data_IF_913208314364
#
_entry.id   IF_913208314364
#
_cell.length_a   1.000
_cell.length_b   1.000
_cell.length_c   1.000
_cell.angle_alpha   90.00
_cell.angle_beta   90.00
_cell.angle_gamma   90.00
#
_symmetry.space_group_name_H-M   'P 1'
#
loop_
_entity.id
_entity.type
_entity.pdbx_description
1 polymer ?
#
# COMPACT_ATOMS: atom_id res chain seq x y z
N UNK A 1 -1.80 -0.87 -23.20
CA UNK A 1 -0.66 -0.92 -22.76
C UNK A 1 0.34 -1.51 -23.44
N UNK A 2 0.41 -2.64 -24.36
CA UNK A 2 1.33 -3.01 -24.98
C UNK A 2 1.75 -1.73 -26.34
N UNK A 3 1.12 -1.29 -27.07
CA UNK A 3 0.66 -0.54 -28.05
C UNK A 3 1.22 0.55 -27.20
N UNK A 4 1.19 1.21 -25.68
CA UNK A 4 1.63 2.06 -25.40
C UNK A 4 2.79 1.76 -24.66
N UNK A 5 3.83 0.88 -25.07
CA UNK A 5 5.25 0.68 -24.77
C UNK A 5 5.19 0.91 -23.78
N UNK A 6 4.39 0.59 -22.56
CA UNK A 6 4.46 1.21 -21.59
C UNK A 6 5.24 0.68 -20.16
N UNK A 7 6.16 -0.67 -20.61
CA UNK A 7 7.27 -1.42 -20.30
C UNK A 7 8.57 -0.97 -20.61
N UNK A 8 8.72 -0.27 -21.60
CA UNK A 8 9.81 0.14 -21.96
C UNK A 8 10.14 1.98 -21.38
N UNK A 9 8.82 2.47 -21.36
CA UNK A 9 8.91 3.59 -20.72
C UNK A 9 8.64 4.23 -19.00
N UNK A 10 8.49 2.52 -18.61
CA UNK A 10 8.34 2.52 -17.41
C UNK A 10 10.45 2.27 -16.85
N UNK A 11 11.09 1.24 -17.46
CA UNK A 11 12.18 1.02 -17.38
C UNK A 11 13.28 2.16 -17.93
N UNK A 12 12.93 2.83 -18.64
CA UNK A 12 13.29 4.44 -18.92
C UNK A 12 13.40 5.47 -17.75
N UNK A 13 12.30 5.26 -16.80
CA UNK A 13 12.08 6.04 -15.83
C UNK A 13 12.91 5.57 -14.96
N UNK A 14 12.56 4.56 -14.52
CA UNK A 14 13.45 3.89 -13.52
C UNK A 14 15.22 4.08 -12.88
N UNK A 15 15.52 4.34 -14.80
CA UNK A 15 17.07 4.64 -15.00
C UNK A 15 17.06 6.34 -14.59
N UNK A 16 16.06 7.17 -14.90
CA UNK A 16 15.99 8.57 -14.48
C UNK A 16 15.53 9.15 -13.49
N UNK A 17 14.98 8.59 -13.04
CA UNK A 17 14.20 9.41 -11.41
C UNK A 17 13.99 8.42 -10.78
N UNK A 18 14.41 8.35 -9.35
CA UNK A 18 14.28 7.10 -8.33
C UNK A 18 13.42 8.12 -7.40
N UNK A 19 12.05 7.59 -7.07
CA UNK A 19 11.00 8.00 -6.41
C UNK A 19 11.25 6.79 -4.99
N UNK A 20 11.26 8.02 -3.88
CA UNK A 20 11.81 7.37 -2.57
C UNK A 20 10.95 6.33 -1.63
N UNK A 21 9.43 6.76 -1.92
CA UNK A 21 8.48 6.57 -1.29
C UNK A 21 7.64 6.07 -1.75
N UNK A 22 7.08 5.99 -3.15
CA UNK A 22 6.18 4.88 -3.50
C UNK A 22 6.56 4.34 -4.76
N UNK A 23 7.90 3.23 -4.98
CA UNK A 23 8.08 3.18 -6.17
C UNK A 23 7.45 3.15 -7.72
N UNK A 24 7.44 1.56 -7.67
CA UNK A 24 6.14 1.28 -8.72
C UNK A 24 4.92 2.06 -9.23
N UNK A 25 4.33 2.39 -7.97
CA UNK A 25 3.22 3.23 -7.44
C UNK A 25 3.71 4.33 -8.22
N UNK A 26 4.44 5.22 -7.75
CA UNK A 26 4.31 6.91 -8.25
C UNK A 26 4.71 6.65 -9.88
N UNK A 27 5.70 6.12 -10.38
CA UNK A 27 5.97 5.44 -11.57
C UNK A 27 4.85 5.28 -12.61
N UNK A 28 3.63 4.14 -11.87
CA UNK A 28 2.53 4.32 -12.26
C UNK A 28 1.63 5.50 -12.67
N UNK A 29 1.24 6.19 -11.76
CA UNK A 29 0.68 7.62 -11.31
C UNK A 29 1.21 8.43 -12.08
N UNK A 30 2.67 8.58 -12.84
CA UNK A 30 3.54 9.61 -13.57
C UNK A 30 3.27 9.15 -14.79
N UNK A 31 3.07 7.71 -15.61
CA UNK A 31 2.94 7.50 -17.02
C UNK A 31 1.46 7.06 -17.12
N UNK A 32 0.44 7.03 -16.29
CA UNK A 32 -0.76 6.70 -16.46
C UNK A 32 -1.67 8.16 -16.42
N UNK A 33 -1.26 9.61 -15.55
CA UNK A 33 -1.40 10.57 -15.19
C UNK A 33 -2.67 10.87 -16.41
N UNK A 34 -4.28 11.43 -16.06
CA UNK A 34 -5.22 11.85 -17.01
C UNK A 34 -6.01 10.33 -17.94
N UNK A 35 -5.55 9.05 -17.76
CA UNK A 35 -5.92 7.77 -17.87
C UNK A 35 -6.39 6.66 -17.47
N UNK A 36 -7.02 7.25 -16.17
CA UNK A 36 -7.29 6.18 -15.31
C UNK A 36 -8.45 6.03 -14.64
N UNK A 37 -9.39 5.17 -14.50
CA UNK A 37 -10.34 4.83 -14.88
C UNK A 37 -10.26 4.63 -12.95
N UNK A 38 -11.29 5.20 -12.40
CA UNK A 38 -11.30 5.69 -11.07
C UNK A 38 -12.10 4.28 -10.50
N UNK A 39 -11.93 3.49 -9.43
CA UNK A 39 -13.06 2.86 -9.03
C UNK A 39 -13.58 2.42 -7.63
N UNK A 40 -14.71 2.21 -7.47
CA UNK A 40 -14.94 2.87 -5.61
C UNK A 40 -14.19 2.16 -4.87
N UNK A 41 -14.47 2.59 -3.62
CA UNK A 41 -13.59 2.45 -2.17
C UNK A 41 -13.65 0.93 -1.96
N UNK A 42 -14.86 0.32 -2.19
CA UNK A 42 -14.92 -1.01 -1.77
C UNK A 42 -13.95 -2.19 -2.41
N UNK A 43 -13.10 -1.68 -3.43
CA UNK A 43 -12.58 -2.62 -4.21
C UNK A 43 -11.12 -2.05 -3.87
N UNK A 44 -10.74 -1.28 -2.89
CA UNK A 44 -9.31 -1.07 -2.11
C UNK A 44 -9.55 -0.76 -0.74
N UNK A 45 -10.39 -1.20 0.21
CA UNK A 45 -10.44 -0.96 1.45
C UNK A 45 -9.18 -1.18 2.31
N UNK A 46 -8.43 -0.21 2.62
CA UNK A 46 -7.29 0.33 3.68
C UNK A 46 -7.61 0.69 5.05
N UNK A 47 -6.81 -0.29 5.56
CA UNK A 47 -6.75 -0.25 7.38
C UNK A 47 -6.11 1.45 7.60
N UNK A 48 -4.76 1.55 7.20
CA UNK A 48 -4.14 2.65 7.66
C UNK A 48 -4.54 4.14 6.98
N UNK A 49 -5.35 3.85 5.62
CA UNK A 49 -5.89 5.02 4.68
C UNK A 49 -6.91 4.71 4.34
N UNK A 50 -7.49 6.11 3.39
CA UNK A 50 -9.32 6.13 2.84
C UNK A 50 -9.92 6.33 3.63
N UNK A 51 -10.85 5.64 2.50
CA UNK A 51 -12.44 5.48 3.20
C UNK A 51 -12.70 4.32 3.58
N UNK A 52 -13.02 4.37 5.07
CA UNK A 52 -13.18 2.98 6.04
C UNK A 52 -14.27 2.43 5.88
N UNK A 53 -15.16 3.15 5.97
CA UNK A 53 -16.86 2.64 5.94
C UNK A 53 -17.21 2.28 4.54
N UNK A 54 -18.30 1.80 4.74
CA UNK A 54 -18.85 1.20 3.76
C UNK A 54 -18.79 -0.86 3.35
N UNK A 55 -19.23 -0.93 2.16
CA UNK A 55 -19.14 -2.49 1.86
C UNK A 55 -17.55 -3.02 1.58
N UNK A 56 -17.17 -3.81 1.63
CA UNK A 56 -16.01 -4.34 1.71
C UNK A 56 -16.58 -5.20 0.62
N UNK A 57 -15.44 -5.58 -0.73
CA UNK A 57 -14.95 -6.32 -1.66
C UNK A 57 -13.57 -6.95 -1.66
N UNK A 58 -12.84 -5.88 -0.97
CA UNK A 58 -11.02 -6.33 -1.05
C UNK A 58 -10.72 -5.62 -0.33
N UNK A 59 -10.00 -6.15 0.78
CA UNK A 59 -9.37 -5.23 1.58
C UNK A 59 -7.87 -5.62 1.45
N UNK A 60 -6.96 -4.17 1.54
CA UNK A 60 -5.69 -4.32 1.21
C UNK A 60 -5.47 -3.79 2.99
N UNK A 61 -4.35 -4.90 3.28
CA UNK A 61 -3.58 -4.79 4.79
C UNK A 61 -2.31 -3.64 4.18
N UNK A 62 -2.40 -2.40 4.34
CA UNK A 62 -1.33 -1.21 4.06
C UNK A 62 -0.68 -0.65 5.19
N UNK A 63 1.06 -0.26 4.53
CA UNK A 63 1.70 -0.07 5.08
C UNK A 63 1.99 -1.12 6.71
N UNK A 64 2.47 -0.20 7.88
CA UNK A 64 2.14 -1.20 8.82
C UNK A 64 1.01 -2.32 9.10
N UNK A 65 -0.02 -2.05 8.51
CA UNK A 65 -1.15 -3.12 9.61
C UNK A 65 -1.57 -3.86 8.93
N UNK A 66 -0.69 -4.99 9.44
CA UNK A 66 -0.82 -6.28 9.30
C UNK A 66 -1.24 -7.03 10.25
N UNK A 67 -2.28 -8.05 10.17
CA UNK A 67 -2.85 -8.56 10.78
C UNK A 67 -2.45 -9.72 11.61
N UNK A 68 -1.63 -10.35 10.85
CA UNK A 68 -0.50 -10.90 11.52
C UNK A 68 0.76 -10.64 11.76
N UNK A 69 1.07 -9.36 12.64
CA UNK A 69 2.11 -8.96 13.06
C UNK A 69 1.18 -8.16 14.57
N UNK A 70 0.43 -7.37 14.09
CA UNK A 70 -0.72 -6.57 15.32
C UNK A 70 -1.58 -6.98 15.31
N UNK A 71 -1.93 -6.17 16.78
CA UNK A 71 -3.04 -6.35 17.32
C UNK A 71 -4.27 -5.61 16.92
N UNK A 72 -5.61 -5.48 16.81
CA UNK A 72 -6.67 -4.92 16.78
C UNK A 72 -6.63 -4.25 15.41
N UNK A 73 -5.76 -4.61 14.40
CA UNK A 73 -6.40 -4.17 13.06
C UNK A 73 -7.61 -4.52 12.61
N UNK A 74 -8.04 -2.98 12.14
CA UNK A 74 -9.37 -3.09 11.02
C UNK A 74 -9.50 -4.45 10.04
N UNK A 75 -10.44 -4.75 10.36
CA UNK A 75 -10.73 -5.85 9.77
C UNK A 75 -10.36 -6.93 9.60
N UNK A 76 -9.02 -7.76 10.71
CA UNK A 76 -8.72 -8.37 10.63
C UNK A 76 -9.24 -9.83 11.14
N UNK A 77 -10.78 -9.90 11.35
CA UNK A 77 -11.51 -11.07 11.56
C UNK A 77 -11.44 -11.53 10.43
N UNK A 78 -11.17 -10.76 8.82
CA UNK A 78 -12.00 -11.64 7.59
C UNK A 78 -10.17 -12.38 7.43
N UNK A 79 -9.13 -11.77 7.42
CA UNK A 79 -7.41 -11.77 7.64
C UNK A 79 -7.76 -13.64 8.36
N UNK A 80 -7.94 -13.59 9.29
CA UNK A 80 -8.07 -14.98 10.32
C UNK A 80 -9.00 -15.72 10.05
N UNK A 81 -9.82 -15.44 9.22
CA UNK A 81 -11.22 -16.31 8.81
C UNK A 81 -10.85 -17.10 7.35
N UNK A 82 -9.89 -16.81 6.71
CA UNK A 82 -9.01 -17.45 5.26
C UNK A 82 -7.35 -17.78 5.55
N UNK A 83 -7.03 -17.46 7.05
CA UNK A 83 -5.76 -17.87 7.12
C UNK A 83 -5.91 -19.42 7.54
N UNK A 84 -6.91 -19.80 8.33
CA UNK A 84 -7.54 -21.05 8.70
C UNK A 84 -7.70 -22.01 8.04
N UNK A 85 -7.63 -21.07 7.13
CA UNK A 85 -8.56 -22.64 5.40
C UNK A 85 -7.63 -22.60 4.91
N UNK A 86 -5.82 -22.16 5.30
CA UNK A 86 -4.48 -22.02 4.25
C UNK A 86 -3.63 -23.38 5.16
N UNK A 87 -2.98 -23.80 4.58
CA UNK A 87 -1.64 -24.96 5.42
C UNK A 87 -0.55 -23.60 6.42
N UNK A 88 -0.63 -22.87 5.69
CA UNK A 88 0.26 -21.51 6.63
C UNK A 88 -0.08 -20.77 8.22
N UNK A 89 -1.21 -21.59 8.22
CA UNK A 89 -2.19 -21.23 9.46
C UNK A 89 -1.11 -21.18 11.12
N UNK A 90 -0.11 -22.25 10.96
CA UNK A 90 0.56 -22.33 12.23
C UNK A 90 1.35 -21.54 12.24
N UNK A 91 1.64 -20.85 10.80
CA UNK A 91 3.17 -20.67 10.06
C UNK A 91 3.23 -19.16 10.69
N UNK A 92 2.01 -18.64 10.39
CA UNK A 92 1.57 -17.22 10.61
C UNK A 92 1.11 -16.78 11.71
N UNK A 93 0.96 -17.54 12.71
CA UNK A 93 0.69 -17.65 14.31
C UNK A 93 2.03 -17.77 15.37
N UNK A 94 2.72 -18.32 14.50
CA UNK A 94 3.59 -18.53 14.96
C UNK A 94 4.84 -17.07 14.71
N UNK A 95 4.80 -16.53 13.54
CA UNK A 95 5.68 -15.00 13.34
C UNK A 95 4.80 -14.50 14.01
N UNK A 96 3.34 -14.39 14.28
CA UNK A 96 3.02 -13.01 15.18
C UNK A 96 3.12 -13.51 16.91
N UNK A 97 3.60 -14.87 16.78
CA UNK A 97 3.87 -14.74 18.76
C UNK A 97 5.82 -14.37 18.67
N UNK A 98 6.74 -14.51 17.45
CA UNK A 98 7.23 -14.07 17.49
C UNK A 98 7.79 -12.34 17.59
N UNK A 99 7.03 -11.80 16.84
CA UNK A 99 6.39 -10.51 16.46
C UNK A 99 7.31 -9.51 17.66
N UNK A 100 8.01 -8.72 18.22
CA UNK A 100 8.12 -7.93 19.29
C UNK A 100 7.38 -6.74 19.73
N UNK A 101 7.30 -6.04 21.06
CA UNK A 101 6.93 -4.81 21.01
C UNK A 101 7.83 -3.78 20.32
N UNK A 102 9.23 -3.85 20.47
CA UNK A 102 10.17 -3.48 19.60
C UNK A 102 9.99 -3.21 18.33
N UNK A 103 9.75 -4.06 17.81
CA UNK A 103 9.70 -4.56 16.36
C UNK A 103 8.59 -3.52 15.39
N UNK A 104 6.99 -3.79 16.50
CA UNK A 104 6.03 -3.09 16.40
C UNK A 104 6.28 -1.28 16.48
N UNK A 105 7.14 -1.12 17.14
CA UNK A 105 7.77 0.29 17.64
C UNK A 105 8.38 1.14 16.58
N UNK A 106 9.32 0.11 16.03
CA UNK A 106 9.79 0.08 14.87
C UNK A 106 9.25 0.42 13.69
N UNK A 107 8.49 -0.51 13.30
CA UNK A 107 7.28 -0.24 12.32
C UNK A 107 6.53 0.85 12.22
N UNK A 108 5.98 1.21 13.52
CA UNK A 108 4.65 2.21 13.87
C UNK A 108 5.61 3.55 12.98
N UNK A 109 6.81 3.71 13.71
CA UNK A 109 7.95 5.00 13.34
C UNK A 109 8.76 5.17 11.91
N UNK A 110 8.55 3.89 11.46
CA UNK A 110 8.70 3.87 10.17
C UNK A 110 7.72 4.19 8.94
N UNK A 111 6.66 3.96 9.50
CA UNK A 111 5.14 4.23 8.58
C UNK A 111 5.02 5.17 8.90
N UNK A 112 4.99 6.17 9.70
CA UNK A 112 4.83 8.17 10.55
C UNK A 112 5.98 8.02 9.54
N UNK A 113 7.51 7.84 9.50
CA UNK A 113 8.48 8.72 8.34
C UNK A 113 8.07 8.63 6.81
N UNK A 114 7.76 7.52 6.70
CA UNK A 114 7.38 7.25 5.27
C UNK A 114 6.06 8.01 4.88
N UNK A 115 5.19 7.97 5.75
CA UNK A 115 3.86 9.23 5.26
C UNK A 115 4.59 10.21 5.07
N UNK A 116 5.28 10.93 6.31
CA UNK A 116 5.78 12.29 6.06
C UNK A 116 6.56 12.88 4.96
N UNK A 117 7.33 11.73 4.16
CA UNK A 117 8.38 11.74 3.13
C UNK A 117 7.42 11.62 2.13
N UNK A 118 6.44 10.88 1.80
CA UNK A 118 5.55 10.93 1.09
C UNK A 118 4.63 12.02 0.63
N UNK A 119 4.27 12.57 2.04
CA UNK A 119 3.67 14.16 1.10
C UNK A 119 5.06 15.28 0.77
N UNK A 120 5.86 15.06 1.62
CA UNK A 120 7.16 16.29 1.14
C UNK A 120 7.54 15.81 -0.31
N UNK A 121 7.48 14.33 -1.03
CA UNK A 121 7.37 14.83 -2.07
C UNK A 121 6.36 15.19 -3.23
N UNK A 122 5.47 14.87 -2.66
CA UNK A 122 4.15 15.05 -3.14
C UNK A 122 3.58 16.38 -3.36
N UNK A 123 4.26 17.75 -2.23
CA UNK A 123 4.37 18.75 -2.79
C UNK A 123 5.24 19.56 -3.38
N UNK A 124 6.40 18.69 -3.33
CA UNK A 124 7.54 19.69 -4.52
C UNK A 124 6.76 19.33 -6.03
N UNK A 125 6.42 18.51 -6.64
CA UNK A 125 5.60 18.03 -7.36
C UNK A 125 4.29 19.21 -8.01
N UNK A 126 4.57 20.87 -8.71
CA UNK A 126 3.50 21.53 -9.07
C UNK A 126 2.34 20.54 -9.85
N UNK A 127 1.24 21.62 -9.42
CA UNK A 127 0.04 21.30 -10.22
C UNK A 127 0.06 21.42 -11.85
N UNK A 128 0.90 20.51 -12.59
CA UNK A 128 0.70 20.83 -14.18
C UNK A 128 -0.48 20.17 -14.79
N UNK A 129 -1.63 19.83 -14.13
CA UNK A 129 -2.78 20.05 -14.76
C UNK A 129 -3.74 21.02 -15.25
N UNK A 130 -3.49 21.39 -16.38
CA UNK A 130 -3.51 22.32 -17.35
C UNK A 130 -5.64 22.31 -17.16
N UNK A 131 -6.14 23.62 -16.63
CA UNK A 131 -7.17 23.50 -17.03
C UNK A 131 -8.28 23.44 -18.49
#
# INVERSE_FOLDING_TARGET
LREYKFQEKFLYMLEKIKFEVAQDQDYMNRLCKGRVKLLGFEWNRMPAMGKQEGALKLIHYNLGCKPWYFDDVLYQEYFWKYAKETEFYDEIRAMKSKYTDADKEKDDANSSKLIELAKLEADCVGDDRRK
#
